data_IF_982504276791
#
_entry.id   IF_982504276791
#
_cell.length_a   1.000
_cell.length_b   1.000
_cell.length_c   1.000
_cell.angle_alpha   90.00
_cell.angle_beta   90.00
_cell.angle_gamma   90.00
#
_symmetry.space_group_name_H-M   'P 1'
#
loop_
_entity.id
_entity.type
_entity.pdbx_description
1 polymer ?
#
# COMPACT_ATOMS: atom_id res chain seq x y z
N UNK A 1 33.60 2.16 -1.99
CA UNK A 1 33.44 3.26 -3.15
C UNK A 1 32.44 4.36 -2.78
N UNK A 2 31.49 4.09 -2.02
CA UNK A 2 30.45 5.23 -1.94
C UNK A 2 30.35 5.86 -1.22
N UNK A 3 31.09 5.96 0.35
CA UNK A 3 31.11 6.57 1.58
C UNK A 3 31.32 8.02 1.08
N UNK A 4 31.83 8.21 0.14
CA UNK A 4 32.92 9.70 0.35
C UNK A 4 32.58 10.65 -0.47
N UNK A 5 31.07 10.86 -0.90
CA UNK A 5 30.64 11.92 -1.83
C UNK A 5 29.77 12.56 -0.93
N UNK A 6 29.25 12.20 0.03
CA UNK A 6 28.25 12.66 1.15
C UNK A 6 29.56 13.88 2.24
N UNK A 7 30.45 12.78 2.20
CA UNK A 7 31.14 14.02 3.18
C UNK A 7 31.85 14.83 2.91
N UNK A 8 31.87 14.87 1.46
CA UNK A 8 32.87 15.74 0.90
C UNK A 8 31.59 17.16 0.53
N UNK A 9 29.57 17.07 0.96
CA UNK A 9 29.05 17.73 0.73
C UNK A 9 29.03 18.54 2.18
N UNK A 10 28.68 17.58 3.71
CA UNK A 10 29.30 18.39 4.43
C UNK A 10 30.50 19.33 5.11
N UNK A 11 31.83 19.04 5.01
CA UNK A 11 32.83 19.51 4.53
C UNK A 11 32.90 20.93 3.82
N UNK A 12 31.69 21.08 3.49
CA UNK A 12 31.47 22.64 3.22
C UNK A 12 30.75 23.86 4.06
N UNK A 13 30.63 23.03 4.80
CA UNK A 13 30.07 23.82 6.10
C UNK A 13 30.83 23.47 7.50
N UNK A 14 30.97 25.00 7.98
CA UNK A 14 31.49 25.28 9.10
C UNK A 14 31.24 23.79 10.67
N UNK A 15 32.39 23.28 10.81
CA UNK A 15 31.85 22.11 11.93
C UNK A 15 31.51 21.90 13.14
N UNK A 16 31.13 23.01 13.49
CA UNK A 16 29.72 23.41 14.69
C UNK A 16 28.90 22.09 14.45
N UNK A 17 28.59 21.55 15.96
CA UNK A 17 27.72 20.59 16.31
C UNK A 17 26.35 20.19 15.17
N UNK A 18 26.78 19.34 14.25
CA UNK A 18 25.75 19.29 13.48
C UNK A 18 24.90 17.77 14.15
N UNK A 19 23.54 18.48 14.42
CA UNK A 19 22.49 17.34 15.14
C UNK A 19 21.71 16.35 13.63
N UNK A 20 22.25 15.19 13.92
CA UNK A 20 21.53 14.22 12.95
C UNK A 20 20.00 13.75 13.15
N UNK A 21 18.84 13.71 12.86
CA UNK A 21 17.65 13.97 12.25
C UNK A 21 17.85 11.91 11.96
N UNK A 22 17.49 11.22 12.24
CA UNK A 22 17.26 9.70 12.02
C UNK A 22 15.92 9.49 12.46
N UNK A 23 15.56 8.69 11.52
CA UNK A 23 13.98 7.95 11.79
C UNK A 23 14.18 7.04 12.87
N UNK A 24 13.74 7.75 13.99
CA UNK A 24 13.21 7.22 14.92
C UNK A 24 12.94 5.37 14.58
N UNK A 25 13.47 4.55 14.99
CA UNK A 25 13.21 3.01 15.01
C UNK A 25 13.05 3.00 16.67
N UNK A 26 11.59 2.27 16.90
CA UNK A 26 11.53 2.21 18.20
C UNK A 26 12.61 1.21 18.67
N UNK A 27 12.97 1.22 20.36
CA UNK A 27 14.38 0.14 20.49
C UNK A 27 13.88 -1.15 21.22
N UNK A 28 12.36 -1.07 21.24
CA UNK A 28 11.86 -2.08 21.77
C UNK A 28 11.73 -3.24 20.77
N UNK A 29 11.47 -2.86 19.57
CA UNK A 29 11.23 -3.64 18.62
C UNK A 29 11.91 -3.49 17.48
N UNK A 30 13.04 -4.90 17.15
CA UNK A 30 14.24 -4.75 15.86
C UNK A 30 13.17 -4.31 14.39
N UNK A 31 13.65 -3.08 13.88
CA UNK A 31 13.50 -2.77 12.93
C UNK A 31 13.59 -4.09 11.76
N UNK A 32 12.70 -4.02 10.85
CA UNK A 32 12.99 -4.69 9.40
C UNK A 32 14.49 -4.49 8.96
N UNK A 33 14.51 -2.86 8.52
CA UNK A 33 16.06 -2.19 8.01
C UNK A 33 16.87 -3.14 8.63
N UNK A 34 17.33 -3.51 10.25
CA UNK A 34 17.86 -3.86 10.59
C UNK A 34 18.53 -5.59 10.54
N UNK A 35 17.63 -6.35 10.23
CA UNK A 35 16.92 -7.73 9.76
C UNK A 35 17.73 -7.97 8.29
N UNK A 36 17.72 -6.97 7.44
CA UNK A 36 17.79 -6.91 6.30
C UNK A 36 19.19 -6.77 6.28
N UNK A 37 19.47 -5.47 6.73
CA UNK A 37 20.90 -5.12 6.71
C UNK A 37 21.59 -6.46 7.32
N UNK A 38 21.34 -6.90 7.91
CA UNK A 38 22.62 -8.08 8.69
C UNK A 38 22.69 -9.59 8.12
N UNK A 39 21.43 -9.37 7.48
CA UNK A 39 21.23 -11.12 6.55
C UNK A 39 20.72 -10.75 5.25
N UNK A 40 20.70 -9.87 4.86
CA UNK A 40 19.81 -9.72 3.36
C UNK A 40 21.42 -10.18 2.16
N UNK A 41 22.45 -9.66 2.23
CA UNK A 41 23.61 -10.62 1.67
C UNK A 41 23.90 -11.94 1.47
N UNK A 42 23.79 -12.53 3.14
CA UNK A 42 23.65 -13.92 3.22
C UNK A 42 22.58 -14.86 2.61
N UNK A 43 21.58 -13.74 2.21
CA UNK A 43 20.28 -14.66 2.04
C UNK A 43 20.79 -14.64 0.22
N UNK A 44 21.04 -13.70 -0.29
CA UNK A 44 21.53 -13.78 -1.11
C UNK A 44 22.31 -14.89 -2.08
N UNK A 45 23.12 -15.17 -1.12
CA UNK A 45 24.10 -16.19 -1.47
C UNK A 45 23.71 -17.95 -1.53
N UNK A 46 22.35 -17.50 -0.76
CA UNK A 46 21.58 -19.25 -0.43
C UNK A 46 21.25 -19.92 -2.08
N UNK A 47 22.04 -21.61 -1.90
CA UNK A 47 21.72 -21.74 -3.56
C UNK A 47 20.62 -22.05 -3.96
N UNK A 48 19.40 -21.90 -3.30
CA UNK A 48 18.02 -21.92 -3.43
C UNK A 48 17.68 -20.66 -4.39
N UNK A 49 18.17 -19.59 -3.84
CA UNK A 49 17.94 -18.12 -4.24
C UNK A 49 18.75 -17.95 -5.15
N UNK A 50 20.03 -18.57 -5.12
CA UNK A 50 20.57 -17.75 -6.76
C UNK A 50 20.12 -19.18 -7.83
N UNK A 51 19.36 -20.10 -7.85
CA UNK A 51 19.08 -20.96 -8.69
C UNK A 51 17.34 -20.21 -9.30
N UNK A 52 16.81 -19.68 -8.34
CA UNK A 52 15.67 -18.82 -9.00
C UNK A 52 15.79 -17.48 -9.02
N UNK A 53 17.17 -16.90 -8.66
CA UNK A 53 17.49 -15.39 -8.77
C UNK A 53 16.25 -14.41 -8.17
N UNK A 54 16.98 -13.28 -8.26
CA UNK A 54 16.01 -12.01 -7.65
C UNK A 54 15.18 -11.12 -8.49
N UNK A 55 14.26 -10.44 -8.24
CA UNK A 55 13.62 -9.44 -9.22
C UNK A 55 14.28 -8.27 -9.15
N UNK A 56 14.65 -7.37 -10.21
CA UNK A 56 15.91 -6.81 -10.33
C UNK A 56 15.27 -5.47 -8.95
N UNK A 57 13.52 -5.47 -8.94
CA UNK A 57 13.03 -4.01 -8.25
C UNK A 57 13.23 -4.53 -6.92
N UNK A 58 13.31 -5.69 -6.63
CA UNK A 58 13.40 -6.63 -5.10
C UNK A 58 14.21 -5.66 -4.58
N UNK A 59 15.75 -5.73 -5.08
CA UNK A 59 17.15 -5.73 -4.67
C UNK A 59 17.39 -3.98 -5.04
N UNK A 60 16.28 -3.38 -5.96
CA UNK A 60 16.52 -1.72 -5.69
C UNK A 60 15.82 -1.69 -4.55
N UNK A 61 14.45 -1.32 -4.44
CA UNK A 61 13.33 -1.37 -3.01
C UNK A 61 14.25 -1.67 -2.10
N UNK A 62 14.62 -3.16 -1.55
CA UNK A 62 15.54 -3.42 -0.66
C UNK A 62 16.60 -2.34 0.08
N UNK A 63 17.32 -2.00 -1.15
CA UNK A 63 18.44 -0.72 -1.27
C UNK A 63 17.93 0.49 -0.74
N UNK A 64 17.04 0.90 -1.72
CA UNK A 64 16.02 2.34 -0.82
C UNK A 64 15.67 2.09 0.47
N UNK A 65 15.23 0.78 1.18
CA UNK A 65 14.80 0.26 2.40
C UNK A 65 16.36 0.92 3.19
N UNK A 66 17.15 0.09 2.86
CA UNK A 66 18.29 -0.03 3.78
C UNK A 66 19.04 1.59 3.64
N UNK A 67 18.96 2.62 2.92
CA UNK A 67 19.59 3.67 2.85
C UNK A 67 18.38 4.59 3.74
N UNK A 68 17.38 4.19 3.78
CA UNK A 68 16.12 5.09 3.99
C UNK A 68 16.49 5.65 5.72
N UNK A 69 17.02 7.45 5.99
CA UNK A 69 16.70 7.83 7.12
C UNK A 69 18.29 7.85 7.32
N UNK A 70 18.98 7.91 6.11
CA UNK A 70 20.68 7.35 6.24
C UNK A 70 21.33 8.64 5.70
N UNK A 71 22.65 9.15 5.44
CA UNK A 71 23.03 9.85 5.46
C UNK A 71 23.19 9.20 3.32
N UNK A 72 23.23 8.03 3.21
CA UNK A 72 23.32 7.44 1.96
C UNK A 72 21.97 7.58 1.21
N UNK A 73 21.02 8.12 2.09
CA UNK A 73 19.59 8.15 1.09
C UNK A 73 19.67 9.50 0.57
N UNK A 74 20.47 10.95 1.26
CA UNK A 74 20.69 11.91 0.98
C UNK A 74 20.24 12.74 2.08
N UNK A 75 19.84 14.00 2.34
CA UNK A 75 19.35 14.80 3.22
C UNK A 75 19.44 16.60 2.79
N UNK A 76 18.90 17.45 3.68
CA UNK A 76 18.84 18.69 3.49
C UNK A 76 19.31 19.15 4.92
N UNK A 77 20.21 20.01 4.54
CA UNK A 77 20.75 20.53 5.63
C UNK A 77 19.74 22.13 6.08
N UNK A 78 19.76 22.20 7.41
CA UNK A 78 19.04 23.47 7.82
C UNK A 78 19.92 24.36 8.86
N UNK A 79 20.27 25.61 9.15
CA UNK A 79 20.41 26.60 10.03
C UNK A 79 19.64 27.81 10.85
N UNK A 80 20.04 27.54 11.42
CA UNK A 80 19.54 28.32 13.29
C UNK A 80 19.76 30.15 12.68
N UNK A 81 18.94 30.65 12.42
CA UNK A 81 19.51 32.17 12.29
C UNK A 81 20.06 32.56 13.36
N UNK A 82 19.67 32.31 14.86
CA UNK A 82 19.93 32.87 15.86
C UNK A 82 21.28 32.54 16.44
N UNK A 83 21.20 31.38 16.27
CA UNK A 83 22.24 30.32 17.09
C UNK A 83 23.33 29.43 16.12
N UNK A 84 23.69 29.57 14.98
CA UNK A 84 23.91 29.10 14.01
C UNK A 84 23.77 27.56 13.87
N UNK A 85 22.87 26.83 15.13
CA UNK A 85 22.97 25.67 15.13
C UNK A 85 22.82 25.08 13.77
N UNK A 86 23.22 23.96 13.22
CA UNK A 86 22.99 23.09 11.97
C UNK A 86 22.02 21.82 12.46
N UNK A 87 20.85 21.79 11.46
CA UNK A 87 20.41 20.08 11.53
C UNK A 87 20.74 20.09 10.22
N UNK A 88 20.61 18.32 10.10
CA UNK A 88 20.67 17.07 8.88
C UNK A 88 19.61 16.81 9.16
N UNK A 89 18.45 16.55 7.93
CA UNK A 89 17.29 15.99 8.07
C UNK A 89 17.54 14.76 6.70
N UNK A 90 17.68 13.38 7.03
CA UNK A 90 17.87 13.16 5.84
C UNK A 90 16.54 12.46 5.56
N UNK A 91 16.87 12.05 4.03
CA UNK A 91 15.66 11.58 3.01
C UNK A 91 15.23 10.22 3.49
N UNK A 92 13.87 9.91 3.07
CA UNK A 92 13.21 8.87 3.45
C UNK A 92 13.06 8.06 1.93
N UNK A 93 12.86 6.56 2.03
CA UNK A 93 12.86 6.19 1.08
C UNK A 93 11.49 6.21 -0.08
N UNK A 94 10.64 6.71 0.80
CA UNK A 94 8.84 6.44 0.59
C UNK A 94 8.22 4.69 0.32
N UNK A 95 9.16 4.06 0.44
CA UNK A 95 9.04 2.47 0.61
C UNK A 95 7.57 2.06 1.26
N UNK A 96 6.53 1.42 0.41
CA UNK A 96 5.69 0.52 1.25
C UNK A 96 6.57 -0.72 1.80
N UNK A 97 7.72 -1.16 1.32
CA UNK A 97 8.32 -2.16 1.92
C UNK A 97 8.75 -2.05 3.37
N UNK A 98 9.30 -0.22 3.60
CA UNK A 98 9.82 0.52 4.71
C UNK A 98 8.96 0.18 6.02
N UNK A 99 9.10 -0.51 7.09
CA UNK A 99 8.31 -0.41 7.81
C UNK A 99 7.70 1.00 8.49
N UNK A 100 8.77 2.36 8.18
CA UNK A 100 8.71 3.33 9.24
C UNK A 100 7.93 4.29 7.56
N UNK A 101 8.25 4.16 6.32
CA UNK A 101 7.31 4.30 5.28
C UNK A 101 5.92 4.52 4.96
N UNK A 102 5.74 3.28 5.32
CA UNK A 102 4.56 2.19 5.02
C UNK A 102 3.78 3.00 5.96
N UNK A 103 4.07 3.67 7.13
CA UNK A 103 2.95 4.18 7.83
C UNK A 103 2.90 5.54 7.42
N UNK A 104 3.74 5.99 7.01
CA UNK A 104 3.45 7.51 6.54
C UNK A 104 2.49 7.51 5.62
N UNK A 105 2.89 6.62 4.37
CA UNK A 105 2.20 6.59 3.06
C UNK A 105 0.75 6.13 3.49
N UNK A 106 0.51 5.38 4.58
CA UNK A 106 -1.11 5.36 4.72
C UNK A 106 -1.67 6.55 5.27
N UNK A 107 -1.16 7.18 5.93
CA UNK A 107 -1.70 8.54 6.49
C UNK A 107 -2.22 9.44 4.93
N UNK A 108 -1.46 9.23 4.36
CA UNK A 108 -1.41 10.60 2.99
C UNK A 108 -2.33 9.71 2.47
N UNK A 109 -2.36 8.58 2.04
CA UNK A 109 -3.29 7.83 1.19
C UNK A 109 -4.81 7.73 1.80
N UNK A 110 -4.95 7.50 3.35
CA UNK A 110 -6.25 8.24 4.30
C UNK A 110 -6.77 9.40 3.90
N UNK A 111 -6.08 10.38 3.89
CA UNK A 111 -6.10 11.78 3.80
C UNK A 111 -6.78 11.48 2.21
N UNK A 112 -5.72 11.45 1.32
CA UNK A 112 -6.31 11.46 -0.08
C UNK A 112 -7.73 10.95 -0.45
N UNK A 113 -8.26 9.45 0.12
CA UNK A 113 -9.33 8.58 -0.22
C UNK A 113 -10.13 10.14 0.62
N UNK A 114 -10.15 10.13 2.17
CA UNK A 114 -10.98 11.24 3.17
C UNK A 114 -11.42 12.67 2.00
N UNK A 115 -10.59 13.35 1.49
CA UNK A 115 -10.68 14.27 0.24
C UNK A 115 -11.48 13.97 -0.71
N UNK A 116 -11.21 12.84 -1.07
CA UNK A 116 -12.48 12.97 -2.58
C UNK A 116 -13.54 11.55 -2.03
N UNK A 117 -13.65 10.93 -0.85
CA UNK A 117 -15.05 10.38 -0.60
C UNK A 117 -15.87 11.29 -0.60
N UNK A 118 -17.08 10.97 -0.80
CA UNK A 118 -18.54 11.42 -1.05
C UNK A 118 -19.11 11.10 0.66
N UNK A 119 -19.61 11.98 0.96
CA UNK A 119 -20.29 11.91 1.99
C UNK A 119 -21.91 11.37 1.96
N UNK A 120 -21.71 9.71 1.95
CA UNK A 120 -22.92 8.81 1.69
C UNK A 120 -22.55 7.23 2.36
N UNK A 121 -23.33 6.69 2.55
CA UNK A 121 -22.45 5.59 2.72
C UNK A 121 -21.91 4.36 1.50
N UNK A 122 -20.83 4.06 2.47
CA UNK A 122 -19.61 3.01 2.22
C UNK A 122 -20.00 1.71 2.80
N UNK A 123 -19.55 0.89 1.53
CA UNK A 123 -19.23 -0.69 2.40
C UNK A 123 -17.70 -1.08 1.85
N UNK A 124 -17.39 -1.37 2.69
CA UNK A 124 -15.97 -2.16 2.46
C UNK A 124 -16.62 -3.70 1.84
N UNK A 125 -15.40 -4.17 0.83
CA UNK A 125 -15.71 -5.60 0.07
C UNK A 125 -14.36 -6.09 0.21
N UNK A 126 -14.58 -7.36 -0.19
CA UNK A 126 -13.04 -7.82 -0.11
C UNK A 126 -13.40 -9.03 -1.20
N UNK A 127 -12.88 -9.21 -2.13
CA UNK A 127 -12.54 -9.79 -3.71
C UNK A 127 -11.37 -10.76 -3.31
N UNK A 128 -11.32 -12.28 -3.20
CA UNK A 128 -10.45 -13.31 -3.00
C UNK A 128 -10.84 -14.20 -3.76
N UNK A 129 -9.43 -14.56 -4.67
CA UNK A 129 -9.65 -15.64 -5.83
C UNK A 129 -9.20 -16.94 -4.65
N UNK A 130 -9.82 -18.43 -5.98
CA UNK A 130 -8.93 -19.92 -5.39
C UNK A 130 -7.57 -19.87 -5.18
N UNK A 131 -7.56 -20.88 -4.21
CA UNK A 131 -6.39 -20.84 -3.42
C UNK A 131 -4.88 -21.65 -4.94
N UNK A 132 -5.84 -22.25 -5.55
CA UNK A 132 -5.19 -22.52 -7.04
C UNK A 132 -4.48 -21.60 -8.09
N UNK A 133 -4.82 -20.46 -8.33
CA UNK A 133 -4.72 -19.46 -9.03
C UNK A 133 -3.34 -18.95 -8.21
N UNK A 134 -3.03 -18.67 -7.09
CA UNK A 134 -2.34 -17.53 -6.69
C UNK A 134 -1.22 -18.21 -7.27
N UNK A 135 -0.77 -19.46 -7.41
CA UNK A 135 0.53 -19.55 -8.38
C UNK A 135 0.78 -18.75 -9.32
N UNK A 136 -0.09 -18.48 -10.12
CA UNK A 136 0.03 -17.84 -11.74
C UNK A 136 0.24 -16.35 -11.16
N UNK A 137 -0.54 -15.69 -10.60
CA UNK A 137 -0.29 -14.18 -9.98
C UNK A 137 1.00 -13.96 -9.21
N UNK A 138 2.03 -15.40 -8.95
CA UNK A 138 3.39 -14.90 -7.90
C UNK A 138 4.43 -15.38 -9.37
N UNK A 139 3.96 -15.88 -10.41
CA UNK A 139 4.95 -16.15 -11.67
C UNK A 139 4.85 -14.90 -12.14
N UNK A 140 3.98 -14.41 -12.61
CA UNK A 140 3.61 -13.10 -13.70
C UNK A 140 2.94 -11.97 -12.81
N UNK A 141 3.76 -11.15 -12.05
CA UNK A 141 3.32 -10.10 -11.25
C UNK A 141 1.97 -9.03 -12.52
N UNK A 142 2.14 -8.93 -13.74
CA UNK A 142 1.42 -8.38 -14.54
C UNK A 142 0.50 -9.00 -14.27
N UNK A 143 -0.20 -9.83 -14.12
CA UNK A 143 -1.64 -10.96 -13.82
C UNK A 143 -2.35 -9.94 -12.85
N UNK A 144 -1.49 -9.62 -11.91
CA UNK A 144 -2.25 -8.84 -10.72
C UNK A 144 -3.22 -7.85 -10.87
N UNK A 145 -2.76 -7.20 -12.59
CA UNK A 145 -3.90 -6.11 -13.01
C UNK A 145 -4.97 -7.04 -13.34
N UNK A 146 -5.26 -7.98 -13.33
CA UNK A 146 -6.83 -8.85 -13.93
C UNK A 146 -7.06 -8.74 -12.56
N UNK A 147 -6.96 -8.76 -11.53
CA UNK A 147 -7.76 -8.43 -10.40
C UNK A 147 -8.78 -7.48 -10.12
N UNK A 148 -8.36 -6.48 -10.16
CA UNK A 148 -8.48 -5.04 -10.11
C UNK A 148 -9.07 -4.90 -11.53
N UNK A 149 -8.96 -5.44 -13.08
CA UNK A 149 -9.91 -5.24 -14.04
C UNK A 149 -11.27 -6.11 -13.54
N UNK A 150 -10.92 -7.64 -12.91
CA UNK A 150 -12.43 -8.29 -12.66
C UNK A 150 -13.60 -7.65 -11.60
N UNK A 151 -12.48 -7.32 -10.64
CA UNK A 151 -13.39 -6.45 -9.35
C UNK A 151 -14.36 -5.29 -10.17
N UNK A 152 -13.23 -4.55 -10.62
CA UNK A 152 -13.88 -3.30 -11.51
C UNK A 152 -15.55 -3.76 -12.29
N UNK A 153 -15.02 -4.66 -14.02
CA UNK A 153 -16.01 -5.48 -14.27
C UNK A 153 -17.02 -6.12 -13.29
N UNK A 154 -17.22 -6.43 -12.49
CA UNK A 154 -18.01 -7.22 -11.81
C UNK A 154 -18.74 -6.06 -10.84
N UNK A 155 -18.23 -5.31 -10.24
CA UNK A 155 -19.26 -4.25 -9.81
C UNK A 155 -20.24 -3.50 -10.77
N UNK A 156 -19.16 -3.05 -11.86
CA UNK A 156 -20.07 -1.71 -12.99
C UNK A 156 -21.00 -3.25 -13.79
N UNK A 157 -21.19 -3.99 -13.86
CA UNK A 157 -22.14 -5.04 -14.32
C UNK A 157 -23.61 -5.06 -13.07
N UNK A 158 -23.01 -5.32 -11.81
CA UNK A 158 -23.77 -5.25 -10.78
C UNK A 158 -24.97 -3.88 -10.57
N UNK A 159 -24.22 -2.92 -10.52
CA UNK A 159 -24.76 -1.90 -10.86
C UNK A 159 -25.47 -1.66 -12.11
N UNK A 160 -25.14 -1.95 -12.95
CA UNK A 160 -25.86 -2.04 -14.53
C UNK A 160 -27.27 -2.71 -14.98
N UNK A 161 -27.22 -3.83 -13.71
CA UNK A 161 -28.33 -4.61 -13.83
C UNK A 161 -29.41 -4.13 -12.35
N UNK A 162 -29.10 -2.64 -11.98
CA UNK A 162 -29.77 -2.08 -10.58
C UNK A 162 -30.83 -1.19 -11.82
N UNK A 163 -30.77 -1.30 -12.56
CA UNK A 163 -31.56 -0.58 -14.19
C UNK A 163 -32.81 -0.29 -13.95
N UNK A 164 -33.65 -1.19 -13.40
CA UNK A 164 -35.01 -1.00 -13.34
C UNK A 164 -35.93 0.73 -12.77
N UNK A 165 -36.19 1.32 -13.48
CA UNK A 165 -36.58 2.48 -13.25
C UNK A 165 -36.29 3.65 -12.76
N UNK A 166 -34.90 3.57 -12.89
CA UNK A 166 -33.82 5.21 -12.38
C UNK A 166 -33.23 4.89 -13.69
N UNK A 167 -32.52 6.00 -13.88
CA UNK A 167 -31.95 6.25 -14.60
C UNK A 167 -30.27 5.67 -14.34
N UNK A 168 -29.36 5.20 -15.18
CA UNK A 168 -28.23 4.66 -15.05
C UNK A 168 -27.36 5.45 -13.90
N UNK A 169 -26.96 4.74 -13.13
CA UNK A 169 -25.95 5.05 -11.50
C UNK A 169 -24.75 4.53 -11.54
N UNK A 170 -24.11 5.62 -11.43
CA UNK A 170 -22.59 5.28 -11.73
C UNK A 170 -21.87 5.44 -10.17
N UNK A 171 -21.41 3.96 -9.02
CA UNK A 171 -21.14 4.00 -8.26
C UNK A 171 -19.66 4.96 -8.17
N UNK A 172 -19.62 4.92 -6.87
CA UNK A 172 -18.09 5.50 -6.79
C UNK A 172 -16.95 4.76 -5.47
N UNK A 173 -16.45 3.71 -6.08
CA UNK A 173 -15.05 3.18 -6.04
C UNK A 173 -13.89 3.02 -5.97
N UNK A 174 -12.53 2.55 -4.85
CA UNK A 174 -11.57 2.58 -4.69
C UNK A 174 -11.24 0.91 -4.64
N UNK A 175 -10.43 0.86 -5.07
CA UNK A 175 -9.58 -0.82 -5.10
C UNK A 175 -8.25 -0.91 -4.56
N UNK A 176 -7.96 -1.46 -3.37
CA UNK A 176 -6.58 -1.54 -3.11
C UNK A 176 -5.85 -3.01 -3.56
N UNK A 177 -5.21 -3.68 -3.90
CA UNK A 177 -4.88 -4.91 -4.07
C UNK A 177 -3.99 -5.54 -2.69
N UNK A 178 -3.97 -5.92 -2.07
CA UNK A 178 -2.85 -7.16 -1.24
C UNK A 178 -2.30 -7.89 -1.76
N UNK A 179 -1.44 -8.64 -1.41
CA UNK A 179 -0.78 -9.80 -1.57
C UNK A 179 -0.52 -10.95 -0.73
N UNK A 180 -0.68 -10.24 0.50
CA UNK A 180 -0.17 -11.19 1.60
C UNK A 180 -1.38 -11.52 2.94
N UNK A 181 -1.94 -12.05 3.27
CA UNK A 181 -2.32 -12.72 4.35
C UNK A 181 -2.11 -11.98 5.95
N UNK A 182 -2.56 -12.61 7.45
CA UNK A 182 -2.19 -12.14 8.34
C UNK A 182 -0.81 -13.23 8.47
N UNK A 183 -0.91 -14.20 8.10
CA UNK A 183 0.25 -15.03 8.54
C UNK A 183 1.95 -15.42 7.35
N UNK A 184 1.64 -14.11 6.39
CA UNK A 184 2.45 -13.49 5.32
C UNK A 184 2.62 -14.50 4.38
N UNK A 185 1.81 -15.18 4.09
CA UNK A 185 1.74 -16.23 2.66
C UNK A 185 1.22 -15.10 1.49
N UNK A 186 1.58 -15.78 0.84
CA UNK A 186 0.90 -15.23 -0.78
C UNK A 186 -0.27 -15.49 -1.34
N UNK A 187 -0.93 -14.17 -0.75
CA UNK A 187 -2.06 -14.40 -1.22
C UNK A 187 -3.10 -12.97 -1.72
N UNK A 188 -3.27 -12.74 -3.09
CA UNK A 188 -3.39 -11.87 -3.29
C UNK A 188 -4.89 -11.96 -3.52
N UNK A 189 -5.44 -10.42 -3.40
CA UNK A 189 -6.87 -10.12 -2.98
C UNK A 189 -7.02 -8.68 -2.68
N UNK A 190 -8.43 -8.31 -3.57
CA UNK A 190 -8.78 -6.25 -3.52
C UNK A 190 -9.54 -6.69 -2.13
N UNK A 191 -9.19 -4.90 -1.80
CA UNK A 191 -10.11 -4.30 -0.38
C UNK A 191 -10.70 -3.47 -1.48
N UNK A 192 -12.01 -3.12 -1.66
CA UNK A 192 -12.86 -2.32 -1.87
C UNK A 192 -13.51 -1.83 -1.38
N UNK A 193 -13.42 0.05 -1.18
CA UNK A 193 -14.29 1.30 -0.48
C UNK A 193 -15.26 1.41 -1.18
N UNK A 194 -16.59 1.06 -1.41
CA UNK A 194 -17.52 0.84 -2.25
C UNK A 194 -18.62 1.94 -1.88
N UNK A 195 -19.74 2.93 -2.60
CA UNK A 195 -20.69 3.71 -2.27
C UNK A 195 -21.67 2.36 -1.97
N UNK A 196 -22.76 2.91 -0.92
CA UNK A 196 -23.98 2.13 -0.99
C UNK A 196 -24.95 2.79 -1.94
N UNK A 197 -24.37 2.91 -3.28
CA UNK A 197 -25.45 3.93 -4.41
C UNK A 197 -24.46 3.99 -5.38
N UNK A 198 -25.05 4.84 -6.05
CA UNK A 198 -24.73 5.57 -7.10
C UNK A 198 -25.07 6.95 -7.61
N UNK A 199 -24.16 8.09 -8.44
CA UNK A 199 -24.45 9.14 -8.84
C UNK A 199 -25.34 8.87 -10.20
N UNK A 200 -26.73 9.64 -10.68
CA UNK A 200 -26.83 9.11 -11.88
C UNK A 200 -26.33 10.56 -12.59
N UNK A 201 -27.06 10.65 -13.94
CA UNK A 201 -26.43 11.36 -14.54
C UNK A 201 -26.79 12.53 -14.37
N UNK A 202 -28.61 13.46 -13.83
CA UNK A 202 -28.80 14.48 -12.96
C UNK A 202 -27.32 14.69 -11.92
N UNK A 203 -26.63 14.22 -11.92
CA UNK A 203 -25.72 14.26 -10.22
C UNK A 203 -26.58 14.37 -8.98
N UNK A 204 -27.97 13.10 -9.18
CA UNK A 204 -28.38 12.96 -7.86
C UNK A 204 -27.83 11.62 -7.12
N UNK A 205 -27.22 11.82 -5.86
CA UNK A 205 -26.87 10.39 -5.33
C UNK A 205 -28.43 9.27 -5.22
N UNK A 206 -28.38 8.27 -5.77
CA UNK A 206 -29.32 7.29 -5.13
C UNK A 206 -28.30 5.76 -4.50
N UNK A 207 -29.61 5.94 -3.26
CA UNK A 207 -29.06 4.82 -2.41
C UNK A 207 -29.35 3.32 -2.70
N UNK A 208 -28.66 2.61 -2.57
CA UNK A 208 -29.11 0.86 -2.74
C UNK A 208 -29.12 0.22 -2.04
N UNK A 209 -30.15 -0.30 -1.18
CA UNK A 209 -30.45 -0.96 -0.13
C UNK A 209 -29.74 -2.41 0.16
N UNK A 210 -29.67 -2.89 -1.76
CA UNK A 210 -28.93 -4.47 -1.30
C UNK A 210 -28.28 -4.34 -2.82
N UNK A 211 -27.41 -5.05 -2.42
CA UNK A 211 -26.30 -5.14 -3.25
C UNK A 211 -26.11 -7.18 -3.37
N UNK A 212 -26.32 -7.72 -4.48
CA UNK A 212 -27.19 -9.32 -4.49
C UNK A 212 -25.38 -9.93 -4.46
N UNK A 213 -24.86 -10.27 -3.57
CA UNK A 213 -23.65 -11.14 -3.25
C UNK A 213 -23.76 -12.68 -3.69
N UNK A 214 -24.47 -13.32 -4.36
CA UNK A 214 -24.50 -14.22 -5.16
C UNK A 214 -23.81 -13.73 -6.74
N UNK A 215 -24.61 -12.80 -7.38
CA UNK A 215 -23.85 -12.06 -8.57
C UNK A 215 -22.44 -11.39 -8.47
N UNK A 216 -22.04 -10.69 -7.44
CA UNK A 216 -20.76 -10.49 -7.13
C UNK A 216 -19.76 -11.84 -6.76
N UNK A 217 -20.21 -12.59 -6.27
CA UNK A 217 -19.21 -14.15 -6.48
C UNK A 217 -18.83 -14.60 -7.61
N UNK A 218 -20.23 -15.11 -8.49
CA UNK A 218 -20.43 -15.37 -9.41
C UNK A 218 -19.28 -14.52 -10.32
N UNK A 219 -19.74 -13.23 -10.85
CA UNK A 219 -19.32 -12.41 -11.93
C UNK A 219 -18.06 -12.25 -11.75
N UNK A 220 -17.49 -12.02 -10.12
CA UNK A 220 -16.11 -12.06 -9.87
C UNK A 220 -15.02 -13.35 -10.27
N UNK A 221 -15.32 -14.33 -10.17
CA UNK A 221 -14.89 -15.61 -10.90
C UNK A 221 -14.93 -15.39 -12.00
N UNK A 222 -16.07 -15.33 -12.94
CA UNK A 222 -16.33 -15.47 -14.23
C UNK A 222 -15.41 -14.31 -15.25
N UNK A 223 -15.15 -13.05 -14.19
CA UNK A 223 -14.61 -11.89 -14.80
C UNK A 223 -12.74 -12.43 -14.75
N UNK A 224 -12.64 -12.75 -13.62
CA UNK A 224 -11.06 -13.44 -13.61
C UNK A 224 -10.42 -14.64 -14.17
N UNK A 225 -11.53 -15.48 -14.56
CA UNK A 225 -10.96 -16.59 -15.27
C UNK A 225 -11.34 -16.46 -16.44
N UNK A 226 -11.95 -15.55 -17.04
CA UNK A 226 -12.25 -14.93 -18.42
C UNK A 226 -10.59 -14.09 -19.15
N UNK A 227 -10.50 -13.63 -18.00
CA UNK A 227 -9.34 -12.32 -18.26
C UNK A 227 -8.19 -13.18 -18.58
N UNK A 228 -7.89 -14.01 -17.33
CA UNK A 228 -6.90 -15.13 -17.16
C UNK A 228 -6.40 -15.77 -18.41
N UNK A 229 -7.89 -16.35 -18.86
CA UNK A 229 -7.85 -17.15 -20.33
C UNK A 229 -7.38 -16.15 -21.25
N UNK A 230 -7.44 -15.30 -21.46
CA UNK A 230 -6.90 -14.26 -22.71
C UNK A 230 -5.72 -13.47 -22.48
N UNK A 231 -5.17 -13.35 -21.51
CA UNK A 231 -3.95 -13.14 -20.61
C UNK A 231 -2.52 -14.49 -21.19
N UNK A 232 -2.97 -15.38 -20.99
CA UNK A 232 -2.52 -17.16 -21.13
C UNK A 232 -2.58 -17.55 -22.43
N UNK A 233 -2.93 -16.71 -23.46
CA UNK A 233 -3.85 -17.18 -24.80
C UNK A 233 -2.25 -17.26 -25.67
N UNK A 234 -1.36 -16.75 -25.54
CA UNK A 234 0.04 -16.91 -26.60
C UNK A 234 0.67 -17.71 -25.77
N UNK A 235 0.49 -18.59 -24.90
CA UNK A 235 1.05 -19.81 -24.20
C UNK A 235 0.66 -21.28 -24.78
N UNK A 236 0.47 -22.29 -25.14
CA UNK A 236 -0.36 -23.04 -25.79
C UNK A 236 -0.17 -24.29 -24.68
N UNK A 237 0.57 -24.02 -24.40
CA UNK A 237 1.12 -25.31 -22.75
C UNK A 237 0.24 -24.75 -21.66
N UNK A 238 0.40 -23.83 -21.12
CA UNK A 238 0.47 -23.18 -20.09
C UNK A 238 -1.62 -22.64 -20.32
N UNK A 239 -2.31 -22.52 -21.61
CA UNK A 239 -3.48 -22.32 -21.67
C UNK A 239 -4.40 -23.40 -22.02
N UNK A 240 -3.75 -24.45 -22.04
CA UNK A 240 -4.47 -26.07 -21.82
C UNK A 240 -4.50 -26.33 -20.86
N UNK A 241 -3.54 -26.22 -19.47
CA UNK A 241 -3.43 -26.62 -18.20
C UNK A 241 -4.47 -25.68 -17.48
N UNK A 242 -4.48 -24.44 -17.73
CA UNK A 242 -5.29 -23.28 -17.43
C UNK A 242 -6.77 -23.80 -17.27
N UNK A 243 -7.24 -24.33 -18.67
CA UNK A 243 -8.56 -24.77 -19.11
C UNK A 243 -9.31 -25.64 -18.69
N UNK A 244 -8.35 -26.85 -17.85
CA UNK A 244 -8.37 -28.15 -17.22
C UNK A 244 -8.57 -27.28 -15.65
N UNK A 245 -7.96 -26.96 -15.56
CA UNK A 245 -7.82 -26.03 -13.47
C UNK A 245 -9.51 -25.08 -13.76
N UNK A 246 -9.37 -24.65 -14.91
CA UNK A 246 -11.17 -23.66 -14.81
C UNK A 246 -12.30 -24.49 -14.81
N UNK A 247 -12.18 -25.40 -15.50
CA UNK A 247 -13.38 -26.74 -15.11
C UNK A 247 -13.40 -27.20 -14.38
N UNK A 248 -11.99 -27.72 -13.20
CA UNK A 248 -12.77 -28.23 -11.89
C UNK A 248 -12.81 -26.75 -10.81
N UNK A 249 -12.44 -25.78 -11.28
CA UNK A 249 -12.72 -24.34 -10.47
C UNK A 249 -14.53 -24.24 -10.33
N UNK A 250 -15.02 -24.52 -11.49
CA UNK A 250 -16.40 -24.46 -12.00
C UNK A 250 -17.04 -25.63 -11.85
N UNK A 251 -16.75 -26.52 -11.07
CA UNK A 251 -17.23 -28.04 -10.51
C UNK A 251 -17.44 -27.47 -8.86
N UNK A 252 -16.19 -27.01 -8.26
CA UNK A 252 -15.72 -27.13 -6.89
C UNK A 252 -16.07 -26.14 -6.57
N UNK A 253 -16.43 -24.74 -7.18
CA UNK A 253 -16.98 -23.30 -6.09
C UNK A 253 -18.52 -22.90 -7.56
N UNK A 254 -19.87 -23.64 -7.23
CA UNK A 254 -20.86 -23.10 -7.76
C UNK A 254 -21.45 -22.39 -7.49
N UNK A 255 -21.05 -21.53 -6.26
CA UNK A 255 -21.29 -20.37 -5.56
C UNK A 255 -20.11 -18.94 -5.43
N UNK A 256 -19.43 -19.11 -6.88
CA UNK A 256 -18.14 -18.07 -7.30
C UNK A 256 -17.41 -18.04 -6.09
N UNK A 257 -16.26 -17.36 -6.52
CA UNK A 257 -15.20 -17.08 -5.73
C UNK A 257 -15.70 -16.49 -4.20
N UNK A 258 -15.19 -16.58 -3.40
CA UNK A 258 -15.29 -15.65 -1.61
C UNK A 258 -15.21 -14.00 -2.45
N UNK A 259 -16.50 -13.80 -1.48
CA UNK A 259 -16.52 -12.10 -1.66
C UNK A 259 -17.49 -11.86 -0.10
N UNK A 260 -16.24 -10.93 0.59
CA UNK A 260 -17.08 -10.88 1.56
C UNK A 260 -17.37 -9.09 1.87
N UNK A 261 -18.38 -9.44 1.60
CA UNK A 261 -19.15 -7.70 2.22
C UNK A 261 -20.25 -7.51 3.23
N UNK A 262 -20.10 -7.68 4.20
CA UNK A 262 -20.93 -7.10 5.32
C UNK A 262 -21.91 -6.55 5.25
N UNK A 263 -23.42 -6.94 5.54
CA UNK A 263 -24.48 -5.70 5.48
C UNK A 263 -23.94 -4.85 7.04
N UNK A 264 -24.24 -3.61 6.51
CA UNK A 264 -24.11 -2.51 8.22
C UNK A 264 -25.18 -2.62 8.51
N UNK A 265 -25.76 -3.43 9.90
CA UNK A 265 -26.47 -2.91 10.38
C UNK A 265 -26.96 -1.52 10.38
N UNK A 266 -28.47 -0.99 10.04
CA UNK A 266 -28.38 0.65 10.17
C UNK A 266 -27.78 1.14 12.01
N UNK A 267 -28.37 0.80 12.87
CA UNK A 267 -27.65 0.86 14.37
C UNK A 267 -25.88 0.79 14.29
N UNK A 268 -25.56 0.29 13.68
CA UNK A 268 -23.57 0.27 13.50
C UNK A 268 -23.16 0.98 12.24
N UNK A 269 -23.99 2.14 11.99
CA UNK A 269 -23.61 2.79 10.83
C UNK A 269 -21.90 3.09 11.14
N UNK A 270 -20.86 2.76 11.11
CA UNK A 270 -19.56 3.64 11.89
C UNK A 270 -19.48 4.74 10.54
N UNK A 271 -19.24 6.15 11.27
CA UNK A 271 -18.95 7.18 10.47
C UNK A 271 -18.22 7.22 9.11
N UNK A 272 -18.49 7.26 8.79
CA UNK A 272 -17.44 7.23 7.16
C UNK A 272 -15.91 7.22 7.43
N UNK A 273 -16.07 8.58 8.00
CA UNK A 273 -14.15 8.48 8.52
C UNK A 273 -13.79 7.02 8.92
N UNK A 274 -14.27 6.74 9.51
CA UNK A 274 -13.79 5.00 10.64
C UNK A 274 -13.77 4.16 9.89
N UNK A 275 -14.85 4.06 8.66
CA UNK A 275 -14.63 3.16 7.83
C UNK A 275 -13.56 3.18 6.96
N UNK A 276 -13.18 4.46 6.38
CA UNK A 276 -12.14 5.39 5.04
C UNK A 276 -10.76 4.77 5.85
N UNK A 277 -10.55 4.82 7.20
CA UNK A 277 -9.48 4.68 8.43
C UNK A 277 -9.30 2.98 8.11
N UNK A 278 -10.48 2.47 8.24
CA UNK A 278 -10.41 0.59 8.49
C UNK A 278 -10.16 0.31 7.23
N UNK A 279 -10.27 0.70 6.15
CA UNK A 279 -9.93 -0.18 4.64
C UNK A 279 -8.98 0.56 4.23
N UNK A 280 -8.54 2.05 5.02
CA UNK A 280 -7.03 2.61 4.22
C UNK A 280 -5.93 2.08 5.13
N UNK A 281 -6.46 1.42 6.17
CA UNK A 281 -5.43 0.94 7.00
C UNK A 281 -4.78 -0.54 6.11
N UNK A 282 -5.53 -0.77 5.21
CA UNK A 282 -5.25 -1.49 4.19
C UNK A 282 -4.15 -1.44 3.07
N UNK A 283 -4.41 0.40 2.47
CA UNK A 283 -3.52 0.47 1.81
C UNK A 283 -2.32 0.57 1.45
N UNK A 284 -1.78 1.00 2.81
CA UNK A 284 -0.27 1.35 2.95
C UNK A 284 0.29 0.56 3.73
N UNK A 285 -0.37 -0.51 4.65
CA UNK A 285 0.59 -1.01 5.51
C UNK A 285 1.62 -1.96 5.11
N UNK A 286 2.68 -1.54 5.52
CA UNK A 286 4.25 -2.35 5.24
C UNK A 286 3.59 -4.63 5.79
N UNK A 287 4.40 -5.03 4.89
CA UNK A 287 3.48 -6.35 4.91
C UNK A 287 3.90 -6.93 6.33
N UNK A 288 4.88 -6.30 7.01
CA UNK A 288 5.03 -6.49 8.86
C UNK A 288 5.05 -5.63 9.18
N UNK A 289 4.27 -5.49 10.59
CA UNK A 289 4.58 -4.04 11.18
C UNK A 289 5.77 -4.76 12.30
N UNK A 290 6.93 -3.80 12.65
CA UNK A 290 7.92 -3.73 13.84
C UNK A 290 7.38 -4.35 14.84
N UNK A 291 6.29 -3.66 15.11
CA UNK A 291 5.70 -4.32 16.73
C UNK A 291 5.28 -5.62 16.94
N UNK A 292 5.02 -6.26 15.51
CA UNK A 292 4.42 -7.55 15.81
C UNK A 292 5.72 -8.30 15.63
N UNK A 293 6.87 -8.19 15.38
CA UNK A 293 8.77 -8.97 15.78
C UNK A 293 8.47 -9.16 17.57
N UNK A 294 8.92 -10.13 18.22
CA UNK A 294 8.63 -10.22 19.56
C UNK A 294 10.28 -10.74 19.44
N UNK A 295 11.11 -11.39 19.06
CA UNK A 295 12.32 -11.80 19.00
C UNK A 295 13.14 -11.57 17.69
N UNK A 296 14.33 -11.18 18.01
CA UNK A 296 15.51 -11.65 16.80
C UNK A 296 16.71 -11.86 17.40
N UNK A 297 17.00 -12.62 16.90
CA UNK A 297 18.35 -13.40 17.27
C UNK A 297 19.56 -13.34 16.26
N UNK A 298 20.79 -12.81 16.44
CA UNK A 298 21.63 -12.34 14.71
C UNK A 298 21.90 -13.43 14.50
N UNK A 299 22.82 -14.04 16.13
CA UNK A 299 23.34 -15.30 16.07
C UNK A 299 23.03 -16.17 15.40
N UNK A 300 22.10 -17.01 16.41
CA UNK A 300 20.90 -17.63 16.01
C UNK A 300 20.29 -17.52 14.36
N UNK A 301 20.17 -16.54 13.54
CA UNK A 301 19.35 -17.01 12.78
C UNK A 301 18.33 -16.79 12.92
N UNK A 302 17.55 -16.50 13.86
CA UNK A 302 16.20 -16.64 14.17
C UNK A 302 15.53 -15.34 14.33
N UNK A 303 14.13 -16.02 13.90
CA UNK A 303 12.85 -14.45 14.34
C UNK A 303 11.79 -15.14 14.61
N UNK A 304 11.31 -14.30 15.70
CA UNK A 304 9.78 -14.65 16.45
C UNK A 304 9.08 -13.54 16.10
N UNK A 305 7.88 -13.89 15.57
CA UNK A 305 6.59 -12.37 15.64
C UNK A 305 5.20 -13.23 15.76
N UNK A 306 4.51 -12.61 15.85
CA UNK A 306 2.81 -12.77 15.91
C UNK A 306 2.04 -12.69 14.61
N UNK A 307 0.81 -13.24 14.58
CA UNK A 307 -0.28 -12.44 14.17
C UNK A 307 -1.91 -13.19 14.39
N UNK A 308 -2.57 -12.74 14.49
CA UNK A 308 -4.00 -13.04 15.12
C UNK A 308 -4.40 -14.16 13.61
N UNK A 309 -4.97 -15.41 14.00
CA UNK A 309 -5.39 -15.96 13.13
C UNK A 309 -6.96 -15.16 12.77
N UNK A 310 -7.80 -15.54 11.29
CA UNK A 310 -8.52 -15.06 11.29
C UNK A 310 -9.68 -16.25 11.61
N UNK A 311 -9.82 -16.92 11.50
CA UNK A 311 -11.07 -18.02 11.78
C UNK A 311 -11.02 -17.65 13.72
N UNK A 312 -9.93 -18.52 14.03
CA UNK A 312 -9.97 -18.18 15.57
C UNK A 312 -9.95 -17.17 16.67
N UNK A 313 -9.54 -16.01 15.74
CA UNK A 313 -8.79 -14.79 16.59
C UNK A 313 -8.13 -14.61 17.31
N UNK A 314 -7.38 -15.73 17.70
CA UNK A 314 -6.47 -16.52 18.28
C UNK A 314 -5.10 -15.93 18.02
N UNK A 315 -4.33 -15.36 18.99
CA UNK A 315 -2.60 -15.12 18.30
C UNK A 315 -2.38 -16.42 17.98
N UNK A 316 -1.22 -16.55 17.06
CA UNK A 316 -0.29 -17.44 16.71
C UNK A 316 1.11 -16.65 16.58
N UNK A 317 2.13 -17.33 17.44
CA UNK A 317 3.14 -16.96 17.75
C UNK A 317 3.76 -18.04 16.74
N UNK A 318 5.13 -17.63 15.89
CA UNK A 318 5.87 -18.21 14.91
C UNK A 318 7.36 -17.71 15.29
N UNK A 319 8.14 -18.69 14.98
CA UNK A 319 9.67 -18.69 14.92
C UNK A 319 10.02 -19.85 13.97
N UNK A 320 11.02 -19.04 13.30
CA UNK A 320 11.37 -19.08 11.86
C UNK A 320 13.12 -18.82 11.90
N UNK A 321 13.70 -18.98 10.97
CA UNK A 321 14.92 -18.56 10.22
C UNK A 321 14.83 -17.07 9.78
N UNK A 322 15.52 -16.48 9.95
CA UNK A 322 15.65 -14.81 9.31
C UNK A 322 15.47 -14.99 7.95
N UNK A 323 16.17 -16.49 7.42
CA UNK A 323 16.63 -16.69 5.58
C UNK A 323 14.79 -16.59 4.75
N UNK A 324 13.80 -17.51 5.76
CA UNK A 324 12.87 -17.43 5.33
C UNK A 324 11.88 -16.76 5.60
N UNK A 325 11.86 -15.77 6.67
CA UNK A 325 11.14 -14.45 7.13
C UNK A 325 11.17 -13.87 5.80
N UNK A 326 13.28 -13.30 5.23
CA UNK A 326 13.05 -12.41 4.48
C UNK A 326 12.49 -12.80 2.82
N UNK A 327 12.26 -14.04 2.87
CA UNK A 327 11.91 -14.64 1.17
C UNK A 327 10.38 -14.62 1.32
N UNK A 328 9.51 -13.94 2.38
CA UNK A 328 8.43 -14.34 2.83
C UNK A 328 8.02 -12.69 2.70
N UNK A 329 8.78 -12.22 2.87
CA UNK A 329 8.46 -10.05 2.62
C UNK A 329 8.82 -9.94 1.21
N UNK A 330 10.10 -10.53 0.84
CA UNK A 330 10.57 -9.62 -0.85
C UNK A 330 8.95 -10.17 -1.44
N UNK A 331 8.02 -11.42 -1.44
CA UNK A 331 7.30 -11.77 -2.03
C UNK A 331 6.11 -10.79 -2.39
N UNK A 332 6.08 -10.14 -1.48
CA UNK A 332 5.07 -8.34 -1.76
C UNK A 332 5.38 -7.54 -2.37
N UNK A 333 6.78 -7.47 -2.27
CA UNK A 333 7.65 -5.77 -3.43
C UNK A 333 6.47 -6.20 -4.88
N UNK A 334 5.50 -5.06 -5.20
CA UNK A 334 5.49 -5.02 -6.67
C UNK A 334 6.36 -4.99 -7.70
N UNK A 335 5.87 -4.88 -8.80
CA UNK A 335 6.58 -4.37 -9.92
C UNK A 335 7.00 -3.10 -9.83
N UNK A 336 7.86 -2.32 -10.45
CA UNK A 336 7.86 -0.87 -10.56
C UNK A 336 6.81 0.04 -11.45
N UNK A 337 6.78 0.98 -10.37
CA UNK A 337 5.30 1.84 -10.70
C UNK A 337 3.84 1.55 -10.91
N UNK A 338 3.76 -0.06 -10.50
CA UNK A 338 2.51 -1.09 -10.16
C UNK A 338 1.70 -0.24 -9.49
N UNK A 339 0.47 0.31 -9.53
CA UNK A 339 -0.20 0.97 -9.32
C UNK A 339 -1.16 0.01 -8.02
N UNK A 340 -1.23 0.34 -6.78
CA UNK A 340 -1.87 -0.56 -5.55
C UNK A 340 -2.86 -0.39 -5.49
N UNK A 341 -3.51 0.77 -5.53
CA UNK A 341 -4.67 1.67 -5.27
C UNK A 341 -5.31 2.12 -6.46
N UNK A 342 -6.18 2.16 -6.52
CA UNK A 342 -7.03 2.49 -8.22
C UNK A 342 -8.54 3.03 -8.02
N UNK A 343 -8.70 4.17 -8.61
CA UNK A 343 -10.02 5.11 -8.44
C UNK A 343 -10.95 4.88 -9.25
N UNK A 344 -12.30 4.67 -9.35
CA UNK A 344 -13.19 4.29 -10.52
C UNK A 344 -14.84 4.60 -10.10
N UNK A 345 -15.25 4.93 -11.03
CA UNK A 345 -16.17 5.52 -11.29
C UNK A 345 -16.45 7.10 -10.85
N UNK A 346 -17.37 7.45 -9.90
CA UNK A 346 -17.26 8.51 -9.42
C UNK A 346 -16.32 9.40 -8.60
N UNK A 347 -15.21 8.39 -8.20
CA UNK A 347 -14.20 8.73 -7.87
C UNK A 347 -12.91 8.39 -8.81
N UNK A 348 -13.10 7.94 -9.69
CA UNK A 348 -12.02 8.46 -11.24
C UNK A 348 -11.99 9.47 -11.50
N UNK A 349 -10.28 10.06 -12.35
CA UNK A 349 -10.10 11.32 -12.35
C UNK A 349 -10.16 11.64 -13.72
N UNK A 350 -10.69 10.59 -14.60
CA UNK A 350 -10.91 10.75 -16.04
C UNK A 350 -12.27 10.94 -16.29
N UNK A 351 -13.20 10.59 -15.43
CA UNK A 351 -14.64 11.23 -15.63
C UNK A 351 -14.95 12.53 -15.74
N UNK A 352 -15.16 13.22 -16.39
CA UNK A 352 -15.23 14.85 -16.75
C UNK A 352 -16.58 15.30 -16.57
N UNK A 353 -17.46 14.08 -16.80
CA UNK A 353 -19.23 14.38 -16.38
C UNK A 353 -19.60 14.35 -14.89
N UNK A 354 -18.95 13.32 -14.52
CA UNK A 354 -19.04 13.47 -12.73
C UNK A 354 -18.53 14.03 -12.29
N UNK A 355 -17.29 14.53 -12.52
CA UNK A 355 -16.37 15.63 -11.65
C UNK A 355 -17.02 17.18 -11.39
N UNK A 356 -17.69 17.46 -12.12
CA UNK A 356 -18.38 19.11 -11.86
C UNK A 356 -19.56 18.60 -10.74
N UNK A 357 -20.14 17.47 -10.83
CA UNK A 357 -21.10 17.24 -9.50
C UNK A 357 -20.82 16.49 -8.33
N UNK A 358 -19.48 15.48 -8.57
CA UNK A 358 -18.77 15.39 -6.98
C UNK A 358 -18.20 16.63 -6.73
N UNK A 359 -17.26 18.07 -7.36
CA UNK A 359 -16.89 18.82 -6.86
C UNK A 359 -18.21 19.48 -6.41
N UNK A 360 -19.44 19.76 -7.04
CA UNK A 360 -19.92 20.28 -6.19
C UNK A 360 -20.68 19.75 -4.68
N UNK A 361 -20.84 18.54 -4.94
CA UNK A 361 -21.22 17.91 -3.71
C UNK A 361 -20.07 17.95 -2.44
N UNK A 362 -18.57 18.03 -3.39
CA UNK A 362 -17.82 18.19 -1.99
C UNK A 362 -17.80 19.81 -1.62
N UNK A 363 -17.90 20.76 -2.36
CA UNK A 363 -18.02 21.61 -2.05
C UNK A 363 -19.20 22.44 -1.04
N UNK A 364 -20.22 21.74 -1.05
CA UNK A 364 -21.31 21.80 -0.07
C UNK A 364 -20.91 21.23 1.65
N UNK A 365 -20.02 20.36 1.38
CA UNK A 365 -19.46 19.40 2.57
C UNK A 365 -18.10 20.18 3.22
N UNK A 366 -17.26 20.43 2.23
CA UNK A 366 -16.22 20.55 2.59
C UNK A 366 -15.39 21.81 2.94
N UNK A 367 -16.34 22.73 3.50
CA UNK A 367 -16.25 23.87 4.40
C UNK A 367 -15.45 23.68 5.60
N UNK A 368 -15.05 22.15 6.01
CA UNK A 368 -14.45 21.96 6.85
C UNK A 368 -13.04 21.61 6.22
N UNK A 369 -12.38 22.44 6.78
CA UNK A 369 -10.30 23.10 6.09
C UNK A 369 -9.77 21.50 6.26
N UNK A 370 -9.62 20.73 4.96
CA UNK A 370 -8.49 19.89 5.03
C UNK A 370 -7.19 20.64 4.77
N UNK A 371 -6.75 21.20 5.46
CA UNK A 371 -5.51 22.14 5.44
C UNK A 371 -4.08 20.96 4.76
N UNK A 372 -3.53 20.96 3.73
CA UNK A 372 -2.69 20.17 3.10
C UNK A 372 -1.70 19.93 4.37
N UNK A 373 -1.32 18.48 4.85
CA UNK A 373 -0.17 18.56 5.70
C UNK A 373 1.14 19.22 5.21
N UNK A 374 1.24 20.58 5.68
CA UNK A 374 2.40 20.98 5.09
C UNK A 374 3.76 20.30 5.69
N UNK A 375 4.94 20.41 4.74
CA UNK A 375 5.97 19.49 4.57
C UNK A 375 6.66 19.52 6.52
N UNK A 376 6.30 20.64 7.02
CA UNK A 376 7.04 20.63 8.83
C UNK A 376 5.92 19.65 9.52
N UNK A 377 5.04 19.41 9.53
CA UNK A 377 3.54 18.57 9.91
C UNK A 377 4.05 17.24 9.45
N UNK A 378 4.71 16.85 8.25
CA UNK A 378 4.75 15.54 8.00
C UNK A 378 6.04 15.31 8.07
N UNK A 379 7.14 16.06 8.52
CA UNK A 379 8.30 15.76 9.70
C UNK A 379 8.42 15.56 10.92
N UNK A 380 7.51 16.51 11.65
CA UNK A 380 6.84 15.89 12.62
C UNK A 380 6.35 14.83 12.91
N UNK A 381 5.30 13.90 11.86
CA UNK A 381 4.82 12.50 12.22
C UNK A 381 5.81 12.00 11.70
N UNK A 382 7.10 12.14 11.02
CA UNK A 382 8.27 11.34 11.00
C UNK A 382 8.61 11.40 12.26
N UNK A 383 9.35 12.19 12.81
CA UNK A 383 10.56 12.15 13.73
C UNK A 383 9.83 12.22 15.25
N UNK A 384 8.56 12.74 15.53
CA UNK A 384 8.09 12.52 16.58
C UNK A 384 8.33 13.66 17.60
N UNK A 385 8.95 14.94 16.86
CA UNK A 385 9.34 16.25 17.27
C UNK A 385 9.53 16.70 16.13
N UNK A 386 9.38 18.54 16.35
CA UNK A 386 9.71 19.32 14.94
C UNK A 386 11.23 19.30 15.23
N UNK A 387 11.81 18.89 13.82
CA UNK A 387 12.95 18.95 13.27
C UNK A 387 13.56 20.56 12.40
N UNK A 388 12.54 21.49 12.30
CA UNK A 388 12.69 22.59 11.89
C UNK A 388 12.94 23.44 12.96
N UNK A 389 12.18 23.16 14.23
CA UNK A 389 13.00 23.49 15.39
C UNK A 389 14.18 23.69 15.93
N UNK A 390 15.13 24.82 16.30
CA UNK A 390 16.48 24.61 16.72
C UNK A 390 15.59 24.42 18.16
N UNK A 391 16.60 23.82 19.38
CA UNK A 391 16.78 24.15 21.16
C UNK A 391 16.42 25.58 21.58
N UNK A 392 17.52 26.42 20.51
CA UNK A 392 17.27 27.55 20.84
C UNK A 392 15.66 28.52 21.00
N UNK A 393 14.56 27.80 20.43
CA UNK A 393 13.59 28.18 19.94
C UNK A 393 13.04 29.09 18.68
N UNK A 394 14.24 28.67 17.86
CA UNK A 394 13.98 29.81 16.64
C UNK A 394 13.57 28.75 15.52
N UNK A 395 13.02 29.07 14.32
CA UNK A 395 12.95 27.98 12.85
C UNK A 395 14.07 28.01 12.65
N UNK A 396 14.64 26.80 12.18
CA UNK A 396 15.47 27.25 10.85
C UNK A 396 15.22 27.45 9.65
N UNK A 397 16.05 27.61 8.90
CA UNK A 397 16.46 28.09 7.45
C UNK A 397 17.43 26.67 6.67
N UNK A 398 16.65 26.82 5.57
CA UNK A 398 17.25 25.57 4.47
C UNK A 398 18.16 26.65 3.90
N UNK A 399 19.52 25.74 3.99
CA UNK A 399 20.66 26.15 3.13
C UNK A 399 21.02 25.11 1.99
N UNK A 400 21.04 24.01 2.31
CA UNK A 400 21.27 23.22 0.93
C UNK A 400 20.77 21.99 0.99
N UNK A 401 21.05 20.96 -0.34
CA UNK A 401 20.50 19.60 -0.07
C UNK A 401 21.79 18.79 -1.00
N UNK A 402 21.80 17.69 -0.16
CA UNK A 402 22.77 17.00 -1.12
C UNK A 402 21.59 15.43 -1.60
N UNK A 403 21.75 14.96 -2.98
CA UNK A 403 21.16 13.89 -3.22
C UNK A 403 22.08 13.49 -4.16
N UNK A 404 22.45 12.18 -3.76
CA UNK A 404 23.03 10.78 -4.41
C UNK A 404 22.56 10.31 -5.98
N UNK A 405 23.64 10.31 -6.67
CA UNK A 405 23.19 10.48 -8.12
C UNK A 405 22.66 9.47 -8.00
N UNK A 406 22.87 8.06 -7.90
CA UNK A 406 21.70 7.13 -7.92
C UNK A 406 20.03 7.17 -7.88
N UNK A 407 19.92 8.46 -6.59
CA UNK A 407 18.70 8.41 -6.08
C UNK A 407 17.87 9.92 -7.40
N UNK A 408 18.54 10.70 -7.95
CA UNK A 408 18.45 12.03 -8.77
C UNK A 408 17.00 11.89 -9.40
N UNK A 409 17.17 10.90 -10.32
CA UNK A 409 15.85 10.30 -10.98
C UNK A 409 14.53 9.99 -10.64
N UNK A 410 14.35 9.37 -9.89
CA UNK A 410 13.74 8.91 -8.24
C UNK A 410 12.78 10.29 -7.49
N UNK A 411 13.94 10.68 -7.64
CA UNK A 411 13.46 12.20 -6.54
C UNK A 411 12.78 13.24 -7.34
N UNK A 412 12.99 13.59 -8.74
CA UNK A 412 11.89 14.16 -9.36
C UNK A 412 10.61 13.77 -10.05
N UNK A 413 10.65 12.13 -9.66
CA UNK A 413 9.08 11.96 -10.23
C UNK A 413 7.66 12.18 -9.36
N UNK A 414 8.25 12.57 -8.05
CA UNK A 414 7.24 13.27 -7.01
C UNK A 414 7.58 14.55 -6.72
N UNK A 415 7.83 15.27 -7.17
CA UNK A 415 8.20 16.99 -6.66
C UNK A 415 6.74 17.43 -7.25
#
# INVERSE_FOLDING_TARGET
MIKDNWAKAITKFPTKSFDKMHINNNPKHPSIQLIFHNHFNDFLELPDVKKVGIRPVVLKEVEKMLSCGTLDAGFEIYECPHCHNMHIICYTCKSRFCSSCGVNRTREQSAKIRKIALQVPHRHVVFTIDKRLRLYFRKDYHLLNILFLSASQTIDYVFSKMKGKLNSITPGYVLTLHTFGRDLKWNPHIHCLLTEGGITDLGNFIRTSYINYSTLRKGFMKCVLNNMKLALADNPMEFKKFKELVNQIYKDDENGFYVFAPDIEEKKQKDIDSLIDYVVRYTGRPVMAASRITNYNPNKKEISYYYEDHTTSQRVDVTESVYEFIGKLIKHIPEEQFKMVRYYGAYATCNHKLKKFVRFLRSKLNRITFQKIGYRRQLITIFGTDPLLCSCGHFMNYIDNYIPQKWRNDIYEFA
#
